data_IF_879562933768
#
_entry.id   IF_879562933768
#
_cell.length_a   1.000
_cell.length_b   1.000
_cell.length_c   1.000
_cell.angle_alpha   90.00
_cell.angle_beta   90.00
_cell.angle_gamma   90.00
#
_symmetry.space_group_name_H-M   'P 1'
#
loop_
_entity.id
_entity.type
_entity.pdbx_description
1 polymer ?
#
# COMPACT_ATOMS: atom_id res chain seq x y z
N UNK A 1 -35.36 -3.78 -8.47
CA UNK A 1 -34.42 -3.77 -7.78
C UNK A 1 -34.51 -5.28 -6.98
N UNK A 2 -33.23 -4.73 -7.08
CA UNK A 2 -32.72 -6.57 -5.87
C UNK A 2 -32.86 -6.23 -4.53
N UNK A 3 -32.91 -7.67 -3.61
CA UNK A 3 -33.29 -7.34 -2.37
C UNK A 3 -32.09 -8.41 -1.85
N UNK A 4 -31.48 -7.94 -0.41
CA UNK A 4 -30.32 -8.57 -0.02
C UNK A 4 -30.55 -8.74 1.60
N UNK A 5 -30.34 -9.70 2.28
CA UNK A 5 -30.16 -9.91 3.61
C UNK A 5 -29.32 -8.76 4.12
N UNK A 6 -27.83 -8.98 3.73
CA UNK A 6 -26.58 -8.43 3.99
C UNK A 6 -26.26 -7.74 2.43
N UNK A 7 -25.74 -6.83 2.60
CA UNK A 7 -24.90 -6.03 1.76
C UNK A 7 -23.76 -5.47 2.44
N UNK A 8 -22.14 -5.41 2.01
CA UNK A 8 -21.11 -5.40 2.83
C UNK A 8 -21.07 -4.43 1.25
N UNK A 9 -20.30 -2.70 2.03
CA UNK A 9 -19.87 -1.81 1.47
C UNK A 9 -18.29 -1.97 1.39
N UNK A 10 -17.41 -1.76 0.61
CA UNK A 10 -16.07 -2.15 0.78
C UNK A 10 -16.08 -4.16 0.46
N UNK A 11 -14.64 -3.86 -0.83
CA UNK A 11 -14.21 -5.61 -0.97
C UNK A 11 -12.55 -5.73 -0.47
N UNK A 12 -12.21 -5.11 0.55
CA UNK A 12 -10.97 -4.75 1.56
C UNK A 12 -10.82 -5.76 2.11
N UNK A 13 -9.86 -6.60 3.22
CA UNK A 13 -9.91 -7.32 3.94
C UNK A 13 -11.26 -7.45 5.03
N UNK A 14 -11.92 -6.70 5.50
CA UNK A 14 -12.96 -6.12 6.35
C UNK A 14 -14.07 -6.66 5.69
N UNK A 15 -14.21 -6.32 4.50
CA UNK A 15 -15.36 -6.74 3.99
C UNK A 15 -15.72 -8.22 3.07
N UNK A 16 -14.98 -8.18 2.43
CA UNK A 16 -14.95 -9.68 1.49
C UNK A 16 -14.97 -10.54 2.37
N UNK A 17 -13.81 -10.93 4.01
CA UNK A 17 -14.34 -11.43 5.08
C UNK A 17 -15.52 -11.51 5.82
N UNK A 18 -16.14 -10.51 6.16
CA UNK A 18 -17.45 -10.57 6.18
C UNK A 18 -18.68 -10.87 5.55
N UNK A 19 -18.67 -10.64 4.09
CA UNK A 19 -18.65 -11.08 2.99
C UNK A 19 -19.24 -12.41 2.63
N UNK A 20 -18.13 -13.41 3.04
CA UNK A 20 -17.91 -14.66 2.58
C UNK A 20 -18.50 -15.44 3.87
N UNK A 21 -18.55 -14.43 4.94
CA UNK A 21 -19.25 -15.25 6.31
C UNK A 21 -20.06 -14.77 6.83
N UNK A 22 -21.23 -14.13 6.28
CA UNK A 22 -22.52 -13.89 5.86
C UNK A 22 -23.23 -14.81 4.99
N UNK A 23 -22.29 -14.68 4.18
CA UNK A 23 -22.95 -16.04 2.91
C UNK A 23 -22.91 -17.47 3.20
N UNK A 24 -22.19 -17.72 4.43
CA UNK A 24 -21.86 -18.91 4.71
C UNK A 24 -22.75 -19.65 5.77
N UNK A 25 -23.27 -18.72 6.48
CA UNK A 25 -24.65 -18.33 7.53
C UNK A 25 -25.65 -18.86 7.06
N UNK A 26 -25.82 -18.49 5.81
CA UNK A 26 -27.37 -18.52 4.89
C UNK A 26 -27.60 -17.40 4.58
N UNK A 27 -27.12 -16.32 4.59
CA UNK A 27 -27.94 -14.91 4.12
C UNK A 27 -27.48 -14.64 2.55
N UNK A 28 -28.77 -14.39 2.41
CA UNK A 28 -28.70 -13.74 0.40
C UNK A 28 -27.49 -12.33 0.71
N UNK A 29 -26.10 -12.63 0.18
CA UNK A 29 -25.17 -11.21 0.73
C UNK A 29 -24.70 -10.93 -0.59
N UNK A 30 -24.41 -9.64 -0.82
CA UNK A 30 -23.79 -8.65 -1.89
C UNK A 30 -22.57 -8.02 -1.22
N UNK A 31 -21.87 -8.04 -2.23
CA UNK A 31 -20.60 -7.11 -1.57
C UNK A 31 -20.55 -5.99 -2.74
N UNK A 32 -20.26 -4.39 -2.27
CA UNK A 32 -20.11 -3.39 -3.67
C UNK A 32 -18.53 -2.87 -3.27
N UNK A 33 -18.12 -2.85 -4.52
CA UNK A 33 -16.90 -2.70 -4.22
C UNK A 33 -16.29 -1.32 -5.92
N UNK A 34 -15.77 -0.26 -5.80
CA UNK A 34 -15.37 0.54 -6.78
C UNK A 34 -14.22 0.47 -7.33
N UNK A 35 -13.88 0.18 -6.55
CA UNK A 35 -11.81 -0.15 -6.66
C UNK A 35 -11.61 -0.35 -7.99
N UNK A 36 -10.63 -0.06 -8.73
CA UNK A 36 -10.41 0.07 -10.09
C UNK A 36 -9.11 -0.19 -10.32
N UNK A 37 -8.10 -1.34 -10.34
CA UNK A 37 -6.47 -1.12 -10.79
C UNK A 37 -6.67 -1.97 -12.51
N UNK A 38 -5.92 -1.28 -13.08
CA UNK A 38 -5.09 -1.47 -14.44
C UNK A 38 -6.44 -1.58 -15.09
N UNK A 39 -7.42 -0.85 -14.97
CA UNK A 39 -8.93 -0.59 -15.97
C UNK A 39 -9.85 -2.00 -15.65
N UNK A 40 -9.53 -2.47 -14.93
CA UNK A 40 -10.14 -3.67 -13.99
C UNK A 40 -10.92 -3.61 -12.61
N UNK A 41 -11.78 -3.71 -12.71
CA UNK A 41 -12.80 -4.14 -10.81
C UNK A 41 -11.73 -5.08 -10.19
N UNK A 42 -11.08 -4.59 -9.00
CA UNK A 42 -10.36 -5.64 -7.96
C UNK A 42 -10.54 -5.81 -6.72
N UNK A 43 -11.43 -6.70 -6.41
CA UNK A 43 -11.58 -7.14 -4.89
C UNK A 43 -10.13 -7.09 -4.11
N UNK A 44 -10.33 -6.95 -2.73
CA UNK A 44 -9.14 -6.91 -1.56
C UNK A 44 -8.59 -5.68 -1.13
N UNK A 45 -9.40 -4.77 -1.51
CA UNK A 45 -8.68 -3.29 -0.77
C UNK A 45 -7.67 -2.86 -0.86
N UNK A 46 -7.11 -1.70 -0.23
CA UNK A 46 -5.87 -1.16 -0.07
C UNK A 46 -4.82 -2.69 -0.22
N UNK A 47 -4.77 -3.38 1.07
CA UNK A 47 -3.76 -4.05 1.84
C UNK A 47 -3.79 -5.13 0.65
N UNK A 48 -4.83 -5.59 -0.20
CA UNK A 48 -4.49 -6.44 -1.09
C UNK A 48 -3.73 -5.76 -2.64
N UNK A 49 -4.37 -4.69 -2.87
CA UNK A 49 -4.06 -4.23 -4.08
C UNK A 49 -2.96 -3.29 -3.96
N UNK A 50 -2.31 -2.26 -3.60
CA UNK A 50 -1.49 -1.50 -3.10
C UNK A 50 -1.39 -0.80 -1.93
N UNK A 51 -0.73 -2.42 -0.85
CA UNK A 51 -0.61 -2.37 0.65
C UNK A 51 0.44 -3.53 0.88
N UNK A 52 -0.24 -4.53 1.84
CA UNK A 52 0.66 -5.24 2.16
C UNK A 52 0.97 -6.42 1.41
N UNK A 53 0.04 -7.20 0.51
CA UNK A 53 0.47 -8.03 -0.29
C UNK A 53 1.94 -7.71 -1.36
N UNK A 54 1.64 -6.55 -2.28
CA UNK A 54 2.57 -6.02 -2.86
C UNK A 54 3.88 -5.72 -1.99
N UNK A 55 3.84 -5.12 -1.00
CA UNK A 55 4.38 -4.56 0.06
C UNK A 55 6.02 -5.66 -0.05
N UNK A 56 5.05 -6.91 0.40
CA UNK A 56 5.66 -8.05 1.43
C UNK A 56 6.23 -8.80 0.17
N UNK A 57 5.18 -9.35 -0.80
CA UNK A 57 6.08 -9.65 -1.96
C UNK A 57 7.52 -8.68 -2.52
N UNK A 58 7.33 -7.34 -2.70
CA UNK A 58 8.52 -6.90 -3.17
C UNK A 58 10.00 -6.94 -1.80
N UNK A 59 9.37 -6.77 -0.59
CA UNK A 59 10.22 -7.27 0.42
C UNK A 59 11.17 -8.68 0.31
N UNK A 60 10.36 -9.48 -0.11
CA UNK A 60 10.42 -11.37 0.05
C UNK A 60 11.64 -10.87 -1.25
N UNK A 61 11.37 -10.01 -2.38
CA UNK A 61 12.64 -10.35 -3.32
C UNK A 61 13.56 -9.97 -3.06
N UNK A 62 13.69 -8.62 -2.52
CA UNK A 62 14.49 -7.94 -1.86
C UNK A 62 15.51 -8.08 -1.02
N UNK A 63 14.84 -9.04 0.07
CA UNK A 63 15.79 -9.36 0.98
C UNK A 63 16.69 -10.68 0.18
N UNK A 64 16.33 -11.76 -0.55
CA UNK A 64 16.92 -12.71 -1.05
C UNK A 64 18.15 -12.25 -2.19
N UNK A 65 18.05 -10.95 -2.27
CA UNK A 65 18.85 -10.07 -3.38
C UNK A 65 19.65 -9.84 -1.98
N UNK A 66 19.26 -9.26 -1.24
CA UNK A 66 20.22 -9.29 -0.16
C UNK A 66 21.36 -10.04 0.67
N UNK A 67 20.74 -11.17 1.36
CA UNK A 67 21.02 -12.29 1.32
C UNK A 67 21.89 -12.81 0.55
N UNK A 68 21.35 -13.03 -1.06
CA UNK A 68 22.89 -13.37 -1.78
C UNK A 68 23.98 -12.59 -2.33
N UNK A 69 23.79 -11.73 -1.97
CA UNK A 69 24.83 -10.83 -1.60
C UNK A 69 26.04 -10.66 -0.68
N UNK A 70 25.21 -10.61 0.46
CA UNK A 70 25.94 -10.49 1.64
C UNK A 70 26.15 -11.55 2.80
N UNK A 71 24.99 -12.48 3.20
CA UNK A 71 24.89 -13.31 3.83
C UNK A 71 25.14 -15.12 3.06
N UNK A 72 25.15 -15.26 2.27
CA UNK A 72 24.81 -17.03 1.29
C UNK A 72 26.44 -17.58 1.66
N UNK A 73 27.27 -16.27 1.40
CA UNK A 73 28.65 -16.96 1.93
C UNK A 73 28.73 -17.88 3.21
N UNK A 74 28.43 -17.51 3.49
CA UNK A 74 28.69 -18.22 4.94
C UNK A 74 27.94 -19.25 5.20
N UNK A 75 27.05 -20.08 4.28
CA UNK A 75 26.07 -21.05 3.87
C UNK A 75 27.09 -21.88 3.29
N UNK A 76 27.69 -21.46 2.64
CA UNK A 76 28.61 -22.17 1.49
C UNK A 76 28.28 -21.44 -0.12
N UNK A 77 27.23 -20.92 0.27
CA UNK A 77 26.53 -20.60 -1.39
C UNK A 77 27.33 -19.35 -2.22
N UNK A 78 28.16 -19.44 -3.11
CA UNK A 78 28.83 -18.27 -3.72
C UNK A 78 27.82 -18.12 -4.83
N UNK A 79 27.97 -17.14 -5.31
CA UNK A 79 27.10 -16.45 -6.41
C UNK A 79 28.26 -15.46 -7.10
N UNK A 80 28.58 -15.68 -8.37
CA UNK A 80 29.49 -14.56 -9.17
C UNK A 80 28.46 -13.24 -9.81
N UNK A 81 28.62 -12.06 -9.36
CA UNK A 81 28.12 -11.12 -9.93
C UNK A 81 26.26 -11.13 -9.84
N UNK A 82 26.04 -11.25 -8.79
CA UNK A 82 24.32 -11.51 -8.58
C UNK A 82 23.87 -10.20 -8.80
N UNK A 83 23.11 -9.91 -9.80
CA UNK A 83 22.09 -9.04 -10.71
C UNK A 83 20.53 -9.50 -9.79
N UNK A 84 19.71 -8.26 -10.14
CA UNK A 84 18.27 -7.90 -9.72
C UNK A 84 17.44 -7.31 -11.36
N UNK A 85 16.96 -8.07 -11.74
CA UNK A 85 16.07 -7.23 -12.54
C UNK A 85 14.68 -7.11 -12.43
N UNK A 86 14.99 -5.78 -11.90
CA UNK A 86 13.47 -4.88 -11.24
C UNK A 86 12.01 -5.40 -11.93
N UNK A 87 11.90 -5.68 -12.88
CA UNK A 87 10.81 -5.62 -13.92
C UNK A 87 10.27 -7.15 -13.66
N UNK A 88 11.07 -8.04 -13.81
CA UNK A 88 11.20 -8.94 -13.08
C UNK A 88 10.12 -9.44 -11.78
N UNK A 89 10.83 -8.62 -10.99
CA UNK A 89 10.27 -8.12 -9.43
C UNK A 89 9.07 -7.78 -9.15
N UNK A 90 8.70 -6.80 -9.99
CA UNK A 90 7.73 -5.78 -10.13
C UNK A 90 6.45 -6.82 -11.03
N UNK A 91 6.94 -7.94 -12.19
CA UNK A 91 5.91 -8.64 -12.33
C UNK A 91 5.55 -9.74 -11.74
N UNK A 92 6.20 -10.64 -10.97
CA UNK A 92 6.00 -11.18 -9.67
C UNK A 92 4.96 -10.56 -8.71
N UNK A 93 5.10 -9.40 -8.25
CA UNK A 93 4.65 -8.50 -7.60
C UNK A 93 3.40 -8.75 -8.29
N UNK A 94 2.73 -8.27 -9.41
CA UNK A 94 1.88 -8.44 -9.74
C UNK A 94 1.25 -9.28 -10.08
N UNK A 95 1.21 -10.49 -10.30
CA UNK A 95 1.25 -12.12 -10.20
C UNK A 95 0.53 -12.57 -8.80
N UNK A 96 1.11 -12.06 -8.07
CA UNK A 96 0.75 -12.39 -6.48
C UNK A 96 -0.73 -11.65 -6.20
N UNK A 97 -1.16 -10.42 -6.66
CA UNK A 97 -2.00 -9.63 -6.54
C UNK A 97 -2.78 -10.15 -6.88
N UNK A 98 -2.29 -10.20 -8.56
CA UNK A 98 -3.59 -10.97 -9.01
C UNK A 98 -4.33 -12.25 -9.07
N UNK A 99 -3.27 -13.17 -8.53
CA UNK A 99 -3.82 -14.38 -7.77
C UNK A 99 -4.77 -14.17 -6.80
N UNK A 100 -4.43 -13.49 -5.78
CA UNK A 100 -4.85 -13.06 -4.58
C UNK A 100 -6.42 -12.43 -4.86
N UNK A 101 -6.21 -11.25 -5.87
CA UNK A 101 -7.67 -10.73 -6.08
C UNK A 101 -8.93 -11.59 -7.07
N UNK A 102 -8.34 -12.47 -8.00
CA UNK A 102 -8.57 -13.60 -8.72
C UNK A 102 -9.39 -14.64 -7.67
N UNK A 103 -8.36 -14.98 -6.35
CA UNK A 103 -9.03 -15.84 -5.36
C UNK A 103 -10.42 -15.57 -4.61
N UNK A 104 -10.26 -14.38 -4.73
CA UNK A 104 -11.36 -13.31 -3.74
C UNK A 104 -12.82 -13.44 -4.49
N UNK A 105 -13.00 -13.52 -5.57
CA UNK A 105 -13.55 -13.50 -6.48
C UNK A 105 -14.30 -14.65 -7.18
N UNK A 106 -13.34 -15.98 -6.66
CA UNK A 106 -13.32 -17.21 -6.81
C UNK A 106 -14.51 -17.77 -5.65
N UNK A 107 -14.05 -17.24 -4.27
CA UNK A 107 -14.72 -17.32 -3.45
C UNK A 107 -16.12 -17.05 -3.41
N UNK A 108 -16.23 -15.46 -3.78
CA UNK A 108 -17.71 -14.82 -3.72
C UNK A 108 -18.91 -15.80 -4.49
N UNK A 109 -18.15 -16.37 -6.18
CA UNK A 109 -18.53 -17.24 -6.87
C UNK A 109 -19.11 -18.23 -6.28
N UNK A 110 -18.30 -19.09 -5.05
CA UNK A 110 -18.33 -20.55 -4.42
C UNK A 110 -19.57 -20.27 -3.63
N UNK A 111 -19.17 -18.92 -2.71
CA UNK A 111 -20.59 -18.84 -1.60
C UNK A 111 -21.46 -18.08 -1.72
N UNK A 112 -21.88 -18.05 -3.37
CA UNK A 112 -22.91 -17.25 -3.95
C UNK A 112 -23.44 -15.95 -3.84
N UNK A 113 -22.42 -14.81 -3.59
CA UNK A 113 -22.09 -13.75 -3.21
C UNK A 113 -22.43 -13.05 -4.22
N UNK A 114 -23.38 -11.84 -4.82
CA UNK A 114 -23.39 -11.08 -5.53
C UNK A 114 -22.40 -9.73 -5.33
N UNK A 115 -21.45 -9.86 -6.49
CA UNK A 115 -20.61 -8.96 -6.05
C UNK A 115 -20.93 -7.96 -7.36
N UNK A 116 -20.91 -6.65 -6.84
CA UNK A 116 -21.08 -5.78 -7.40
C UNK A 116 -20.04 -4.02 -7.73
N UNK A 117 -20.38 -3.92 -8.95
CA UNK A 117 -19.30 -2.89 -9.30
C UNK A 117 -19.73 -1.57 -8.96
N UNK A 118 -18.91 -0.76 -8.47
CA UNK A 118 -19.36 0.85 -8.07
C UNK A 118 -19.36 1.28 -6.79
N UNK A 119 -19.60 2.77 -6.35
CA UNK A 119 -19.70 3.38 -5.48
C UNK A 119 -20.75 3.40 -4.49
N UNK A 120 -20.96 3.17 -3.62
CA UNK A 120 -22.10 2.45 -2.53
C UNK A 120 -22.81 4.00 -1.81
N UNK A 121 -24.11 4.41 -1.55
CA UNK A 121 -24.35 5.82 -1.19
C UNK A 121 -25.53 5.12 -0.31
N UNK A 122 -25.83 5.51 0.98
CA UNK A 122 -27.44 5.33 1.60
C UNK A 122 -28.43 6.68 0.72
N UNK A 123 -29.14 6.00 0.35
CA UNK A 123 -30.43 7.03 -0.48
C UNK A 123 -31.84 7.51 1.32
N UNK A 124 -31.95 5.87 1.30
CA UNK A 124 -33.23 6.48 2.42
C UNK A 124 -33.09 4.79 3.09
N UNK A 125 -33.92 4.41 4.42
CA UNK A 125 -34.50 3.61 5.14
C UNK A 125 -36.25 3.56 5.25
N UNK A 126 -36.26 2.34 4.83
CA UNK A 126 -38.23 2.83 4.18
C UNK A 126 -38.55 1.15 5.04
N UNK A 127 -39.62 0.74 5.45
CA UNK A 127 -39.72 -0.60 5.82
C UNK A 127 -38.95 -1.71 6.37
N UNK A 128 -38.29 -1.02 7.32
CA UNK A 128 -36.98 -1.69 7.96
C UNK A 128 -35.90 -2.29 6.70
N UNK A 129 -36.05 -1.62 5.82
CA UNK A 129 -34.81 -2.13 5.36
C UNK A 129 -34.01 -0.68 4.64
N UNK A 130 -32.62 -0.74 4.01
CA UNK A 130 -31.71 0.28 3.61
C UNK A 130 -31.93 0.65 2.29
N UNK A 131 -32.17 1.63 1.37
CA UNK A 131 -32.20 1.25 0.13
C UNK A 131 -30.40 1.96 -0.29
N UNK A 132 -29.59 0.94 -0.82
CA UNK A 132 -28.47 1.79 -1.63
C UNK A 132 -28.63 2.52 -2.84
N UNK A 133 -28.26 3.19 -3.33
CA UNK A 133 -27.97 3.72 -4.59
C UNK A 133 -26.13 3.47 -4.62
N UNK A 134 -25.70 2.91 -5.96
CA UNK A 134 -24.80 2.49 -6.09
C UNK A 134 -24.31 2.82 -7.73
N UNK A 135 -23.50 4.01 -8.11
CA UNK A 135 -22.96 4.62 -9.06
C UNK A 135 -21.46 3.81 -9.32
N UNK A 136 -22.03 3.58 -10.62
CA UNK A 136 -20.51 2.53 -11.87
C UNK A 136 -20.57 3.13 -12.96
N UNK A 137 -19.11 4.53 -12.40
CA UNK A 137 -19.11 5.11 -13.80
C UNK A 137 -19.92 6.20 -15.09
N UNK A 138 -21.06 6.28 -13.46
CA UNK A 138 -22.42 7.54 -13.76
C UNK A 138 -23.53 6.43 -14.28
N UNK A 139 -23.78 5.03 -14.49
CA UNK A 139 -24.51 4.24 -14.53
C UNK A 139 -25.01 3.74 -13.06
N UNK A 140 -26.51 4.35 -12.50
CA UNK A 140 -27.22 4.26 -11.40
C UNK A 140 -27.98 3.24 -11.14
N UNK A 141 -27.55 2.19 -10.23
CA UNK A 141 -28.73 0.83 -9.92
C UNK A 141 -29.39 1.41 -8.17
N UNK A 142 -30.27 0.51 -7.65
CA UNK A 142 -30.69 0.69 -6.64
C UNK A 142 -30.49 -0.88 -6.25
N UNK A 143 -30.06 -0.80 -5.18
CA UNK A 143 -30.65 -1.86 -4.52
C UNK A 143 -30.91 -2.04 -2.88
N UNK A 144 -32.04 -3.33 -2.33
CA UNK A 144 -31.79 -2.75 -0.71
C UNK A 144 -31.58 -4.09 -0.03
N UNK A 145 -31.26 -3.66 1.28
CA UNK A 145 -30.75 -4.63 2.74
C UNK A 145 -31.15 -4.63 3.48
N UNK A 146 -31.41 -5.77 4.41
CA UNK A 146 -32.17 -5.78 5.68
C UNK A 146 -30.81 -5.11 6.78
N UNK A 147 -29.65 -5.71 6.40
CA UNK A 147 -28.61 -5.29 7.19
C UNK A 147 -27.31 -4.79 6.28
N UNK A 148 -26.60 -3.50 6.70
CA UNK A 148 -25.74 -2.96 5.76
C UNK A 148 -24.38 -3.33 6.72
N UNK A 149 -23.46 -3.78 5.93
CA UNK A 149 -21.61 -3.50 6.82
C UNK A 149 -20.87 -2.90 5.88
N UNK A 150 -20.72 -1.45 6.93
CA UNK A 150 -19.22 -0.69 6.31
C UNK A 150 -18.13 -0.87 6.47
N UNK A 151 -17.32 -1.41 5.30
CA UNK A 151 -16.60 -1.72 5.07
C UNK A 151 -15.46 -1.20 4.32
N UNK A 152 -15.98 0.57 4.07
CA UNK A 152 -14.85 1.73 3.09
C UNK A 152 -13.62 1.70 3.16
N UNK A 153 -13.11 1.22 3.96
CA UNK A 153 -11.43 0.82 4.09
C UNK A 153 -10.92 2.60 4.64
N UNK A 154 -9.76 2.95 3.74
CA UNK A 154 -8.87 3.98 3.77
C UNK A 154 -8.09 4.29 2.70
N UNK A 155 -7.70 5.77 2.46
CA UNK A 155 -7.02 6.54 1.44
C UNK A 155 -6.29 6.78 1.84
N UNK A 156 -4.85 6.93 1.17
CA UNK A 156 -3.74 7.79 1.62
C UNK A 156 -3.63 9.00 1.58
N UNK A 157 -3.11 9.99 2.70
CA UNK A 157 -3.44 10.80 3.35
C UNK A 157 -2.56 11.54 2.42
N UNK A 158 -2.54 12.51 1.68
CA UNK A 158 -1.71 13.82 1.20
C UNK A 158 -1.44 14.24 1.87
N UNK A 159 -0.32 15.09 2.25
CA UNK A 159 0.53 16.07 2.82
C UNK A 159 -0.26 17.42 1.96
N UNK A 160 -0.67 18.89 2.42
CA UNK A 160 -1.64 19.64 1.61
C UNK A 160 0.00 20.73 1.03
N UNK A 161 0.91 20.60 1.02
CA UNK A 161 1.57 21.64 0.89
C UNK A 161 2.81 20.55 0.17
N UNK A 162 2.71 18.70 -0.22
CA UNK A 162 3.25 18.40 -0.95
C UNK A 162 2.33 17.54 -2.27
N UNK A 163 1.90 17.78 -3.05
CA UNK A 163 1.85 17.30 -4.14
C UNK A 163 2.38 15.88 -4.83
N UNK A 164 1.55 14.73 -4.14
CA UNK A 164 2.57 13.78 -5.41
C UNK A 164 1.88 13.36 -6.43
N UNK A 165 2.70 13.54 -7.83
CA UNK A 165 2.68 12.90 -9.10
C UNK A 165 2.67 12.09 -9.63
N UNK A 166 3.30 10.84 -8.74
CA UNK A 166 3.57 9.54 -8.74
C UNK A 166 4.46 9.20 -9.79
N UNK A 167 5.82 9.93 -10.61
CA UNK A 167 6.84 10.45 -11.28
C UNK A 167 7.98 10.36 -10.32
N UNK A 168 7.88 11.88 -9.43
CA UNK A 168 9.39 11.85 -8.85
C UNK A 168 8.54 12.44 -7.35
N UNK A 169 7.68 12.44 -7.12
CA UNK A 169 7.40 12.66 -5.89
C UNK A 169 5.98 11.67 -5.41
N UNK A 170 6.45 10.62 -4.73
CA UNK A 170 5.40 9.33 -4.74
C UNK A 170 4.40 9.15 -3.56
N UNK A 171 3.37 8.30 -3.37
CA UNK A 171 2.68 8.19 -2.72
C UNK A 171 3.50 6.25 -2.63
N UNK A 172 3.08 5.56 -1.79
CA UNK A 172 2.61 4.66 -1.89
C UNK A 172 2.28 3.47 -3.18
N UNK A 173 1.71 3.95 -3.79
CA UNK A 173 1.31 3.12 -5.07
C UNK A 173 2.63 3.44 -5.68
N UNK A 174 2.72 4.87 -6.18
CA UNK A 174 4.23 5.11 -7.05
C UNK A 174 5.18 4.40 -6.53
N UNK A 175 5.63 4.28 -5.34
CA UNK A 175 6.61 3.66 -4.47
C UNK A 175 6.65 1.84 -4.59
N UNK A 176 5.83 1.50 -4.94
CA UNK A 176 5.35 0.25 -5.43
C UNK A 176 5.61 0.09 -6.45
N UNK A 177 5.19 0.77 -7.61
CA UNK A 177 5.53 0.58 -9.36
C UNK A 177 6.67 1.01 -9.61
N UNK A 178 7.85 1.69 -8.82
CA UNK A 178 8.86 1.98 -9.39
C UNK A 178 9.68 1.34 -10.17
N UNK A 179 9.74 1.68 -11.40
CA UNK A 179 10.48 0.40 -13.03
C UNK A 179 12.07 0.57 -12.92
N UNK A 180 12.71 1.03 -11.81
CA UNK A 180 14.34 1.06 -11.95
C UNK A 180 14.62 1.83 -10.27
N UNK A 181 15.57 1.41 -9.35
CA UNK A 181 15.97 1.07 -8.48
C UNK A 181 16.43 3.08 -8.72
N UNK A 182 15.89 3.68 -8.22
CA UNK A 182 16.58 5.41 -8.11
C UNK A 182 17.54 5.23 -7.24
N UNK A 183 19.05 6.08 -7.36
CA UNK A 183 20.38 6.29 -7.03
C UNK A 183 20.18 7.22 -5.32
N UNK A 184 18.94 7.99 -5.53
CA UNK A 184 19.13 9.07 -4.16
C UNK A 184 17.88 8.92 -4.05
N UNK A 185 17.12 7.86 -3.04
CA UNK A 185 15.63 8.23 -2.23
C UNK A 185 15.52 8.78 -1.20
N UNK A 186 14.65 9.57 -0.88
CA UNK A 186 14.22 10.70 0.30
C UNK A 186 12.81 9.99 0.86
N UNK A 187 12.25 9.71 1.58
CA UNK A 187 11.30 9.11 2.19
C UNK A 187 11.08 10.01 3.64
N UNK A 188 9.79 10.81 3.45
CA UNK A 188 9.50 11.93 4.43
C UNK A 188 8.25 11.06 5.27
N UNK A 189 8.89 10.68 6.30
CA UNK A 189 8.03 9.91 7.66
C UNK A 189 8.98 8.58 7.77
N UNK A 190 9.42 8.13 8.85
CA UNK A 190 9.25 7.13 9.63
C UNK A 190 8.11 6.21 9.98
N UNK A 191 7.18 6.31 9.58
CA UNK A 191 6.04 5.21 8.98
C UNK A 191 6.41 3.66 8.83
N UNK A 192 5.35 2.63 8.83
CA UNK A 192 5.28 1.56 8.21
C UNK A 192 5.89 1.11 7.16
N UNK A 193 5.01 1.96 5.94
CA UNK A 193 4.92 1.93 4.90
C UNK A 193 6.53 2.34 4.07
N UNK A 194 7.04 3.98 4.59
CA UNK A 194 8.44 4.79 4.09
C UNK A 194 9.22 3.52 4.64
N UNK A 195 8.91 3.29 5.57
CA UNK A 195 10.12 1.75 6.42
C UNK A 195 10.12 0.62 5.13
N UNK A 196 9.45 0.27 4.69
CA UNK A 196 9.29 -0.93 4.45
C UNK A 196 9.72 -0.71 2.76
N UNK A 197 9.48 0.54 2.24
CA UNK A 197 9.89 0.89 1.07
C UNK A 197 10.87 1.13 1.17
N UNK A 198 11.43 2.03 1.93
CA UNK A 198 12.77 2.44 1.73
C UNK A 198 14.11 1.02 2.58
N UNK A 199 13.66 0.01 2.79
CA UNK A 199 14.05 -1.25 2.98
C UNK A 199 14.17 -1.76 1.57
N UNK A 200 13.39 -2.19 0.78
CA UNK A 200 12.96 -2.48 -0.50
C UNK A 200 13.77 -1.90 -1.22
N UNK A 201 13.75 -0.75 -1.56
CA UNK A 201 14.81 -0.02 -2.48
C UNK A 201 16.22 0.53 -1.93
N UNK A 202 16.62 0.18 -0.72
CA UNK A 202 18.27 0.01 -0.30
C UNK A 202 18.83 -1.46 -0.28
N UNK A 203 18.02 -2.39 -0.51
CA UNK A 203 18.59 -3.67 -0.52
C UNK A 203 18.66 -4.12 -2.00
N UNK A 204 18.26 -3.47 -2.92
CA UNK A 204 18.57 -3.17 -4.09
C UNK A 204 19.64 -2.26 -4.92
N UNK A 205 19.93 -1.28 -4.24
CA UNK A 205 20.89 -0.51 -4.35
C UNK A 205 20.89 0.91 -4.29
N UNK A 206 18.99 1.36 -3.48
CA UNK A 206 19.40 2.65 -3.59
C UNK A 206 20.15 3.55 -2.30
N UNK A 207 20.40 4.68 -2.32
CA UNK A 207 20.81 5.44 -0.84
C UNK A 207 19.55 6.29 -0.39
N UNK A 208 19.12 5.32 0.95
CA UNK A 208 18.05 5.70 1.36
C UNK A 208 17.87 6.83 2.40
N UNK A 209 17.37 8.03 2.49
CA UNK A 209 17.17 8.46 3.64
C UNK A 209 16.24 9.31 3.83
N UNK A 210 15.56 8.84 5.42
CA UNK A 210 14.43 8.66 6.10
C UNK A 210 14.35 9.90 6.72
N UNK A 211 13.76 10.75 6.45
CA UNK A 211 13.14 12.18 7.24
C UNK A 211 12.04 11.78 8.25
N UNK A 212 12.12 12.17 9.72
CA UNK A 212 10.97 12.11 10.47
C UNK A 212 10.87 13.05 11.52
N UNK A 213 9.48 13.57 11.15
CA UNK A 213 9.44 14.88 12.08
C UNK A 213 8.95 14.59 13.47
N UNK A 214 8.48 13.17 13.70
CA UNK A 214 8.18 12.80 15.24
C UNK A 214 9.74 13.06 15.71
N UNK A 215 10.10 12.98 17.18
CA UNK A 215 11.40 12.21 18.01
C UNK A 215 11.47 11.07 18.52
N UNK A 216 10.47 10.51 18.30
CA UNK A 216 10.01 8.90 18.28
C UNK A 216 10.64 8.58 17.06
N UNK A 217 10.99 7.50 16.77
CA UNK A 217 11.31 6.10 15.76
C UNK A 217 10.31 5.56 15.77
N UNK A 218 9.45 5.47 15.45
CA UNK A 218 7.93 4.07 14.89
C UNK A 218 7.03 4.29 16.12
N UNK A 219 6.73 5.43 16.84
CA UNK A 219 6.24 5.40 18.14
C UNK A 219 4.83 4.68 18.31
N UNK A 220 4.37 3.95 17.31
CA UNK A 220 3.16 3.27 17.16
C UNK A 220 3.42 1.66 17.59
N UNK A 221 4.62 1.78 17.52
CA UNK A 221 5.24 0.23 17.71
C UNK A 221 5.52 0.07 19.41
N UNK A 222 5.83 -1.16 20.26
CA UNK A 222 6.59 -1.40 21.08
C UNK A 222 8.13 -0.78 21.44
N UNK A 223 8.44 -0.34 22.00
CA UNK A 223 9.68 0.42 22.17
C UNK A 223 10.74 -0.63 21.92
N UNK A 224 10.76 -1.74 22.86
CA UNK A 224 12.09 -2.52 22.62
C UNK A 224 11.77 -2.98 21.09
N UNK A 225 11.04 -3.36 20.58
CA UNK A 225 10.89 -3.79 18.56
C UNK A 225 11.01 -2.54 17.97
N UNK A 226 10.76 -1.30 18.38
CA UNK A 226 10.94 0.28 18.03
C UNK A 226 12.31 0.39 17.48
N UNK A 227 13.76 0.04 19.04
CA UNK A 227 14.30 -0.06 18.76
C UNK A 227 15.74 -0.47 17.71
N UNK A 228 14.94 -2.31 17.75
CA UNK A 228 15.68 -2.94 17.52
C UNK A 228 15.80 -3.07 16.14
N UNK A 229 14.62 -2.53 15.44
CA UNK A 229 14.18 -1.95 14.08
C UNK A 229 15.06 -0.95 13.77
N UNK A 230 15.01 -0.15 14.20
CA UNK A 230 15.97 0.93 13.98
C UNK A 230 16.99 0.48 13.91
N UNK A 231 18.13 -0.27 14.80
CA UNK A 231 19.42 -0.50 14.58
C UNK A 231 19.46 -1.29 13.60
N UNK A 232 18.76 -2.46 12.69
CA UNK A 232 18.89 -3.16 11.82
C UNK A 232 18.66 -2.23 10.71
N UNK A 233 17.44 -1.35 10.70
CA UNK A 233 17.93 -0.71 9.01
C UNK A 233 19.22 0.33 9.42
N UNK A 234 19.27 0.86 9.84
CA UNK A 234 20.81 1.63 10.15
C UNK A 234 21.64 0.78 9.50
N UNK A 235 22.07 -0.14 10.04
CA UNK A 235 23.07 -1.62 9.63
C UNK A 235 23.07 -1.86 8.01
N UNK A 236 21.56 -2.19 8.08
CA UNK A 236 21.24 -2.29 6.57
C UNK A 236 21.72 -1.18 5.87
N UNK A 237 21.89 0.01 5.95
CA UNK A 237 22.56 1.73 5.14
C UNK A 237 21.10 2.01 5.01
N UNK A 238 20.32 2.57 5.89
CA UNK A 238 19.25 3.70 6.03
C UNK A 238 19.99 4.69 6.20
N UNK A 239 19.43 5.69 6.01
CA UNK A 239 19.88 6.68 6.80
C UNK A 239 19.07 7.75 7.57
N UNK A 240 18.85 7.55 8.62
CA UNK A 240 17.44 7.83 9.33
C UNK A 240 17.57 8.67 10.76
N UNK A 241 16.67 10.17 10.43
CA UNK A 241 16.82 11.13 10.94
C UNK A 241 15.70 11.66 11.89
N UNK A 242 15.55 12.04 12.91
CA UNK A 242 14.18 12.04 13.74
C UNK A 242 14.20 13.45 13.90
N UNK A 243 13.10 13.94 14.81
CA UNK A 243 13.29 15.49 14.98
C UNK A 243 13.64 16.36 13.80
N UNK A 244 13.26 16.15 12.68
CA UNK A 244 13.60 17.24 10.94
C UNK A 244 12.23 18.01 11.20
N UNK A 245 12.50 18.75 10.92
CA UNK A 245 11.68 19.75 10.33
C UNK A 245 11.76 20.42 8.93
N UNK A 246 10.66 19.58 8.09
CA UNK A 246 11.02 19.69 6.34
C UNK A 246 10.20 21.25 5.90
N UNK A 247 11.44 21.71 5.14
CA UNK A 247 10.85 23.08 4.49
C UNK A 247 10.32 22.91 3.66
N UNK A 248 10.71 24.21 2.27
CA UNK A 248 10.69 23.60 1.09
C UNK A 248 10.86 22.59 0.26
N UNK A 249 9.86 22.29 -0.79
CA UNK A 249 10.28 21.36 -1.31
C UNK A 249 10.11 21.46 -2.80
N UNK A 250 11.04 21.87 -3.44
CA UNK A 250 11.19 21.73 -5.16
C UNK A 250 11.28 20.60 -6.31
N UNK A 251 10.13 20.52 -6.62
CA UNK A 251 10.03 19.26 -7.75
C UNK A 251 10.36 19.70 -9.02
N UNK A 252 11.32 19.26 -9.87
CA UNK A 252 12.23 19.58 -10.72
C UNK A 252 12.10 18.45 -11.72
N UNK A 253 12.80 18.64 -13.13
CA UNK A 253 12.62 17.57 -14.43
C UNK A 253 12.96 16.47 -13.93
N UNK A 254 14.31 15.95 -13.30
CA UNK A 254 14.40 14.66 -12.96
C UNK A 254 14.65 14.11 -11.30
N UNK A 255 14.89 15.25 -10.56
CA UNK A 255 15.23 15.19 -9.27
C UNK A 255 14.00 16.07 -8.48
N UNK A 256 13.99 15.69 -6.99
CA UNK A 256 13.28 16.82 -6.23
C UNK A 256 14.46 17.05 -5.10
N UNK A 257 14.18 18.50 -4.80
CA UNK A 257 15.47 19.02 -3.66
C UNK A 257 14.41 19.55 -2.33
N UNK A 258 14.92 18.56 -1.36
CA UNK A 258 13.91 18.97 -0.24
C UNK A 258 14.85 19.62 0.52
N UNK A 259 14.46 21.05 0.86
CA UNK A 259 15.10 21.22 2.21
C UNK A 259 14.71 21.14 3.76
N UNK A 260 15.16 20.67 4.50
CA UNK A 260 14.78 20.57 5.95
C UNK A 260 15.71 21.42 6.84
N UNK A 261 15.74 21.13 8.59
CA UNK A 261 16.14 21.90 9.13
C UNK A 261 16.05 19.96 10.48
N UNK A 262 17.53 20.45 10.61
CA UNK A 262 17.99 18.78 12.00
C UNK A 262 18.75 19.47 13.07
N UNK A 263 18.60 19.23 13.93
CA UNK A 263 19.37 19.78 14.87
C UNK A 263 19.94 21.33 15.04
N UNK A 264 18.76 22.63 14.54
CA UNK A 264 19.24 23.50 14.26
C UNK A 264 19.83 23.82 13.02
N UNK A 265 20.25 23.57 11.88
CA UNK A 265 20.89 23.40 11.23
C UNK A 265 20.05 23.32 9.95
N UNK A 266 20.57 24.18 9.28
CA UNK A 266 19.58 23.72 7.63
C UNK A 266 20.14 22.95 6.48
N UNK A 267 19.64 21.95 5.94
CA UNK A 267 20.12 21.26 4.84
C UNK A 267 19.37 21.10 3.85
N UNK A 268 20.37 20.88 2.60
CA UNK A 268 19.61 20.90 1.58
C UNK A 268 19.74 19.03 0.72
N UNK A 269 18.83 18.31 0.18
CA UNK A 269 18.99 17.26 -0.11
C UNK A 269 18.45 17.16 -1.54
N UNK A 270 19.06 16.57 -2.52
CA UNK A 270 18.79 16.09 -3.87
C UNK A 270 18.44 14.46 -3.76
N UNK A 271 17.09 14.23 -4.53
CA UNK A 271 16.77 12.97 -4.76
C UNK A 271 16.33 12.56 -5.97
N UNK A 272 16.16 11.76 -6.83
CA UNK A 272 15.87 11.06 -7.80
C UNK A 272 14.40 10.65 -7.07
N UNK A 273 13.78 10.43 -6.55
CA UNK A 273 12.62 10.11 -6.03
C UNK A 273 12.18 10.33 -4.52
N UNK A 274 11.06 11.23 -4.02
CA UNK A 274 10.74 11.67 -2.87
C UNK A 274 9.61 10.49 -2.83
N UNK A 275 9.42 9.87 -1.34
CA UNK A 275 8.26 9.33 -0.86
C UNK A 275 7.63 9.65 0.40
N UNK A 276 6.82 10.34 -0.18
CA UNK A 276 5.50 11.11 1.17
C UNK A 276 4.38 10.17 1.58
#
# INVERSE_FOLDING_TARGET
MQNFDVVVIGGGPGGYVAAIRAAQLGFKTACVDGYVRNGKYSLGGTCLNVGCIPSKALLQSSENYAELTHSFAEHGISCDNPQIDIKKMLARKEDIVSKNANGISFLFKKNKITEIHGWASFKTAEGGKYILSIDDKGAQQEISATQVIVATGSNSRHLPQIATDNLNILDNEGALDLTATPKELCVIGAGVIGLEMGSVWSRVGANVTVLEVADKFLPVADEQASKELHKNLIKQGLLIKNSVKIGEIVNADKNVTINYEHNGEQFSLVADKLLV
#
